data_IF_262821949148
#
_entry.id   IF_262821949148
#
_cell.length_a   1.000
_cell.length_b   1.000
_cell.length_c   1.000
_cell.angle_alpha   90.00
_cell.angle_beta   90.00
_cell.angle_gamma   90.00
#
_symmetry.space_group_name_H-M   'P 1'
#
loop_
_entity.id
_entity.type
_entity.pdbx_description
1 polymer ?
#
# COMPACT_ATOMS: atom_id res chain seq x y z
N UNK A 1 8.77 -9.07 -5.79
CA UNK A 1 8.20 -7.78 -5.12
C UNK A 1 7.10 -7.02 -6.24
N UNK A 2 6.12 -6.53 -5.48
CA UNK A 2 5.05 -5.97 -6.78
C UNK A 2 6.04 -4.82 -7.42
N UNK A 3 5.91 -4.96 -8.63
CA UNK A 3 6.39 -3.50 -9.64
C UNK A 3 5.85 -3.74 -11.02
N UNK A 4 5.58 -2.90 -11.37
CA UNK A 4 5.74 -2.78 -13.05
C UNK A 4 6.20 -3.53 -14.28
N UNK A 5 5.77 -4.38 -15.06
CA UNK A 5 6.45 -5.42 -15.83
C UNK A 5 6.93 -3.87 -16.91
N UNK A 6 6.47 -3.30 -17.18
CA UNK A 6 6.40 -2.06 -17.89
C UNK A 6 5.85 -0.78 -17.83
N UNK A 7 6.88 -0.03 -18.14
CA UNK A 7 6.37 1.55 -18.06
C UNK A 7 6.72 2.41 -18.88
N UNK A 8 5.99 3.41 -19.19
CA UNK A 8 6.42 4.42 -20.32
C UNK A 8 7.45 5.38 -20.09
N UNK A 9 7.50 5.66 -18.72
CA UNK A 9 8.95 6.37 -18.36
C UNK A 9 9.80 5.78 -17.37
N UNK A 10 10.84 5.33 -16.97
CA UNK A 10 11.70 4.83 -15.89
C UNK A 10 11.77 5.41 -14.49
N UNK A 11 11.71 7.38 -14.51
CA UNK A 11 11.43 7.70 -13.51
C UNK A 11 10.67 8.59 -13.52
N UNK A 12 10.17 9.33 -12.08
CA UNK A 12 8.93 9.96 -11.79
C UNK A 12 9.36 11.55 -11.42
N UNK A 13 8.41 12.49 -11.93
CA UNK A 13 8.81 13.73 -10.74
C UNK A 13 7.95 13.20 -9.47
N UNK A 14 8.56 13.92 -8.16
CA UNK A 14 8.45 13.83 -6.79
C UNK A 14 7.09 13.72 -6.69
N UNK A 15 5.64 14.90 -7.22
CA UNK A 15 4.26 15.23 -7.00
C UNK A 15 4.40 15.56 -5.47
N UNK A 16 2.96 16.12 -4.96
CA UNK A 16 2.54 16.22 -3.85
C UNK A 16 1.47 15.43 -3.75
N UNK A 17 1.55 15.32 -2.09
CA UNK A 17 0.39 14.95 -1.63
C UNK A 17 -0.91 15.22 -1.10
N UNK A 18 -1.70 15.82 -1.96
CA UNK A 18 -2.47 16.63 -1.88
C UNK A 18 -4.54 15.58 -2.18
N UNK A 19 -5.17 16.26 -1.21
CA UNK A 19 -6.38 15.69 -1.13
C UNK A 19 -6.84 14.64 -0.59
N UNK A 20 -7.87 14.04 -0.96
CA UNK A 20 -8.39 13.14 -0.85
C UNK A 20 -8.62 11.62 -1.39
N UNK A 21 -8.59 10.39 -1.44
CA UNK A 21 -8.95 9.71 -2.66
C UNK A 21 -10.50 9.77 -3.02
N UNK A 22 -11.01 10.29 -3.96
CA UNK A 22 -12.00 9.92 -4.73
C UNK A 22 -12.63 8.70 -5.14
N UNK A 23 -11.54 7.55 -5.82
CA UNK A 23 -11.70 6.17 -6.00
C UNK A 23 -10.89 5.08 -5.67
N UNK A 24 -11.57 4.73 -5.62
CA UNK A 24 -10.76 3.34 -4.52
C UNK A 24 -11.02 3.63 -2.98
N UNK A 25 -11.97 4.43 -2.75
CA UNK A 25 -12.32 4.69 -0.94
C UNK A 25 -13.72 3.68 -0.90
N UNK A 26 -13.85 2.42 -1.46
CA UNK A 26 -14.78 1.80 -1.24
C UNK A 26 -14.71 0.10 -1.17
N UNK A 27 -14.66 -0.47 -0.13
CA UNK A 27 -14.94 -2.25 -0.51
C UNK A 27 -15.42 -2.61 -1.34
N UNK A 28 -14.95 -3.64 -2.12
CA UNK A 28 -15.44 -4.08 -3.69
C UNK A 28 -15.24 -5.74 -3.69
N UNK A 29 -14.09 -5.78 -2.86
CA UNK A 29 -13.99 -7.73 -2.92
C UNK A 29 -14.27 -8.40 -2.04
N UNK A 30 -13.87 -7.80 -0.90
CA UNK A 30 -13.92 -8.22 0.44
C UNK A 30 -15.32 -7.69 1.58
N UNK A 31 -15.06 -8.26 2.50
CA UNK A 31 -15.80 -8.21 3.64
C UNK A 31 -15.62 -6.81 4.71
N UNK A 32 -14.27 -6.58 5.08
CA UNK A 32 -13.38 -5.89 5.95
C UNK A 32 -12.40 -4.89 4.89
N UNK A 33 -11.86 -3.84 5.39
CA UNK A 33 -11.01 -3.36 5.11
C UNK A 33 -10.31 -2.18 6.07
N UNK A 34 -8.71 -2.05 5.32
CA UNK A 34 -7.58 -1.32 6.03
C UNK A 34 -7.81 0.05 5.36
N UNK A 35 -7.99 0.85 5.57
CA UNK A 35 -7.68 2.22 5.23
C UNK A 35 -6.99 3.19 5.97
N UNK A 36 -6.30 3.74 4.81
CA UNK A 36 -5.65 5.10 4.95
C UNK A 36 -6.15 6.25 5.39
N UNK A 37 -5.70 6.87 6.82
CA UNK A 37 -5.93 7.91 7.41
C UNK A 37 -5.03 9.10 7.13
N UNK A 38 -3.46 8.84 6.59
CA UNK A 38 -2.63 10.03 6.32
C UNK A 38 -1.89 9.59 4.33
N UNK A 39 -1.66 10.64 4.24
CA UNK A 39 -0.63 10.57 3.21
C UNK A 39 0.18 9.80 3.19
N UNK A 40 0.95 9.26 1.88
CA UNK A 40 2.41 8.77 2.17
C UNK A 40 2.41 7.78 1.12
N UNK A 41 4.08 7.69 0.89
CA UNK A 41 4.41 6.69 -0.07
C UNK A 41 4.69 5.31 0.50
N UNK A 42 4.05 4.33 0.40
CA UNK A 42 4.16 3.17 0.92
C UNK A 42 4.97 1.87 -0.08
N UNK A 43 5.96 1.46 0.35
CA UNK A 43 6.78 0.77 -0.52
C UNK A 43 6.89 -0.53 -1.05
N UNK A 44 6.63 -1.61 -1.51
CA UNK A 44 6.67 -2.68 -2.29
C UNK A 44 6.90 -3.75 -1.29
N UNK A 45 8.08 -3.58 -0.63
CA UNK A 45 8.35 -3.95 0.64
C UNK A 45 7.54 -3.81 1.71
N UNK A 46 7.04 -2.68 2.40
CA UNK A 46 6.12 -2.83 3.40
C UNK A 46 4.79 -3.17 2.67
N UNK A 47 4.25 -3.36 1.58
CA UNK A 47 2.99 -3.77 1.38
C UNK A 47 3.36 -5.37 1.14
N UNK A 48 4.46 -6.05 1.08
CA UNK A 48 4.73 -7.40 1.08
C UNK A 48 4.79 -7.83 2.52
N UNK A 49 5.32 -7.05 3.39
CA UNK A 49 5.82 -7.47 4.75
C UNK A 49 4.41 -7.34 5.77
N UNK A 50 3.63 -6.57 5.21
CA UNK A 50 1.77 -6.22 5.54
C UNK A 50 1.40 -7.37 4.97
N UNK A 51 0.93 -8.23 3.64
CA UNK A 51 0.82 -8.85 3.02
C UNK A 51 0.85 -10.53 4.04
N UNK A 52 2.30 -10.18 4.08
CA UNK A 52 2.90 -11.57 4.95
C UNK A 52 2.33 -11.97 6.15
N UNK A 53 2.17 -10.95 6.89
CA UNK A 53 1.75 -10.69 8.58
C UNK A 53 0.11 -10.94 8.46
N UNK A 54 -0.90 -10.90 7.70
CA UNK A 54 -2.18 -11.01 7.28
C UNK A 54 -2.44 -12.41 6.76
N UNK A 55 -1.57 -12.83 6.02
CA UNK A 55 -1.84 -14.32 5.59
C UNK A 55 -0.86 -15.21 6.71
N UNK A 56 -0.33 -14.91 7.38
CA UNK A 56 0.61 -15.82 8.36
C UNK A 56 -0.80 -15.70 9.86
N UNK A 57 -1.39 -14.60 9.65
CA UNK A 57 -2.05 -15.00 11.18
C UNK A 57 -3.39 -15.64 11.28
N UNK A 58 -4.15 -15.31 9.44
CA UNK A 58 -5.24 -15.84 9.17
C UNK A 58 -4.92 -17.55 8.31
N UNK A 59 -3.67 -18.21 8.63
CA UNK A 59 -3.39 -19.50 8.38
C UNK A 59 -3.44 -19.59 7.52
N UNK A 60 -3.76 -18.65 5.87
CA UNK A 60 -4.22 -18.77 4.61
C UNK A 60 -5.06 -19.07 4.45
N UNK A 61 -6.33 -19.06 5.75
CA UNK A 61 -7.54 -19.59 5.58
C UNK A 61 -8.68 -18.55 4.89
N UNK A 62 -8.26 -16.70 4.84
CA UNK A 62 -8.88 -15.63 4.38
C UNK A 62 -8.35 -15.32 2.32
N UNK A 63 -8.92 -14.97 2.21
CA UNK A 63 -9.29 -13.95 0.79
C UNK A 63 -8.68 -12.86 1.22
N UNK A 64 -7.29 -12.26 0.56
CA UNK A 64 -6.77 -11.09 0.41
C UNK A 64 -6.90 -10.21 -0.61
N UNK A 65 -7.11 -9.31 -1.04
CA UNK A 65 -7.08 -8.36 -1.81
C UNK A 65 -6.04 -7.23 -1.55
N UNK A 66 -5.00 -7.04 -2.65
CA UNK A 66 -4.31 -5.92 -2.63
C UNK A 66 -4.47 -4.69 -3.65
N UNK A 67 -5.32 -3.41 -2.70
CA UNK A 67 -6.07 -2.74 -3.50
C UNK A 67 -4.86 -1.59 -4.11
N UNK A 68 -3.47 -1.70 -3.84
CA UNK A 68 -2.33 -0.46 -4.07
C UNK A 68 -1.65 -1.35 -4.52
N UNK A 69 -1.33 -0.48 -5.52
CA UNK A 69 0.03 -1.21 -6.24
C UNK A 69 1.09 -0.11 -6.50
N UNK A 70 2.24 -0.87 -6.48
CA UNK A 70 3.38 0.39 -6.05
C UNK A 70 4.31 0.82 -7.75
N UNK A 71 3.43 1.43 -8.36
CA UNK A 71 3.56 1.95 -9.90
C UNK A 71 5.12 3.36 -10.05
N UNK A 72 5.40 3.66 -8.45
CA UNK A 72 5.90 5.32 -8.79
C UNK A 72 7.58 4.58 -8.33
N UNK A 73 8.26 4.96 -9.08
CA UNK A 73 9.30 5.16 -8.75
C UNK A 73 10.18 5.90 -8.11
N UNK A 74 11.15 5.73 -6.82
CA UNK A 74 11.86 6.28 -6.22
C UNK A 74 13.28 6.64 -6.29
N UNK A 75 14.27 7.50 -7.02
CA UNK A 75 15.56 7.38 -7.43
C UNK A 75 16.27 7.32 -6.00
N UNK A 76 17.67 6.86 -6.21
CA UNK A 76 18.65 7.20 -5.32
C UNK A 76 19.98 7.35 -5.78
N UNK A 77 20.75 8.40 -5.11
CA UNK A 77 22.36 8.67 -5.83
C UNK A 77 23.24 7.51 -5.07
N UNK A 78 24.23 7.35 -5.54
CA UNK A 78 25.39 6.74 -4.83
C UNK A 78 25.84 7.85 -3.53
N UNK A 79 25.83 6.74 -2.36
CA UNK A 79 26.33 8.01 -1.48
C UNK A 79 27.58 8.64 -1.91
N UNK A 80 28.61 8.07 -2.58
CA UNK A 80 29.84 8.72 -3.08
C UNK A 80 29.75 9.57 -4.08
N UNK A 81 28.47 9.96 -5.00
CA UNK A 81 28.59 10.88 -5.86
C UNK A 81 28.29 12.01 -5.52
N UNK A 82 29.05 13.09 -6.45
CA UNK A 82 28.85 14.48 -5.98
C UNK A 82 27.73 14.84 -6.65
N UNK A 83 27.41 15.94 -6.42
CA UNK A 83 26.12 17.19 -6.73
C UNK A 83 26.16 17.14 -8.33
N UNK A 84 25.48 16.98 -8.80
CA UNK A 84 24.98 17.32 -10.22
C UNK A 84 24.82 16.07 -11.08
N UNK A 85 25.47 16.27 -12.40
CA UNK A 85 24.68 15.19 -13.22
C UNK A 85 23.32 14.26 -13.14
N UNK A 86 22.37 14.74 -13.03
CA UNK A 86 20.71 14.65 -13.49
C UNK A 86 20.00 13.75 -12.17
N UNK A 87 19.17 13.05 -12.45
CA UNK A 87 18.40 12.23 -11.42
C UNK A 87 19.36 10.88 -11.46
N UNK A 88 19.28 10.58 -10.15
CA UNK A 88 19.68 9.12 -9.55
C UNK A 88 18.84 7.86 -10.19
N UNK A 89 19.51 6.46 -10.23
CA UNK A 89 19.05 5.40 -10.52
C UNK A 89 17.96 5.12 -10.61
N UNK A 90 17.31 4.40 -10.64
CA UNK A 90 15.75 3.69 -9.72
C UNK A 90 16.14 3.07 -8.37
N UNK A 91 15.52 3.26 -7.27
CA UNK A 91 16.17 2.64 -6.38
C UNK A 91 15.10 1.61 -5.66
N UNK A 92 13.46 1.55 -5.68
CA UNK A 92 12.72 0.54 -5.32
C UNK A 92 11.12 1.88 -5.90
N UNK A 93 10.39 0.79 -5.87
CA UNK A 93 8.76 1.47 -6.16
C UNK A 93 8.15 1.51 -5.09
N UNK A 94 7.20 2.84 -4.97
CA UNK A 94 6.33 2.84 -4.19
C UNK A 94 4.61 3.02 -4.24
N UNK A 95 4.04 3.06 -4.11
CA UNK A 95 2.20 3.05 -4.00
C UNK A 95 2.22 4.79 -3.14
N UNK A 96 1.46 5.63 -4.35
CA UNK A 96 1.17 6.82 -3.58
C UNK A 96 -0.35 6.80 -3.20
N UNK A 97 -0.45 6.99 -1.52
CA UNK A 97 -1.69 6.71 -0.86
C UNK A 97 -1.90 8.11 -0.45
N UNK A 98 -3.27 8.56 -0.61
CA UNK A 98 -3.97 9.47 -0.17
C UNK A 98 -5.11 8.91 1.16
N UNK A 99 -5.43 10.04 1.95
CA UNK A 99 -6.43 9.69 3.04
C UNK A 99 -7.51 9.18 1.95
N UNK A 100 -8.54 8.17 2.66
CA UNK A 100 -9.10 7.36 2.38
C UNK A 100 -9.50 6.39 1.27
N UNK A 101 -7.82 5.75 0.70
CA UNK A 101 -7.37 4.92 0.29
C UNK A 101 -7.87 3.58 0.70
N UNK A 102 -8.60 2.80 0.17
CA UNK A 102 -7.85 0.97 0.78
C UNK A 102 -6.78 0.39 0.65
N UNK A 103 -6.18 0.16 1.13
CA UNK A 103 -5.09 -0.66 1.10
C UNK A 103 -4.96 -2.02 0.77
N UNK A 104 -5.86 -2.37 1.71
CA UNK A 104 -6.31 -4.54 1.74
C UNK A 104 -7.81 -4.51 2.04
N UNK A 105 -8.09 -5.97 1.38
CA UNK A 105 -9.45 -5.92 1.29
C UNK A 105 -9.22 -7.83 2.15
N UNK A 106 -9.96 -7.79 2.74
CA UNK A 106 -9.85 -9.31 3.44
C UNK A 106 -11.28 -10.11 3.54
N UNK A 107 -11.88 -11.14 2.79
CA UNK A 107 -12.95 -11.86 3.26
C UNK A 107 -12.93 -13.12 4.05
N UNK A 108 -14.19 -14.28 4.10
CA UNK A 108 -13.67 -15.60 4.34
C UNK A 108 -13.47 -15.75 5.51
N UNK A 109 -13.25 -14.54 6.56
CA UNK A 109 -12.78 -14.74 8.05
C UNK A 109 -14.08 -14.12 9.04
N UNK A 110 -13.81 -14.41 9.85
CA UNK A 110 -14.68 -13.96 11.12
C UNK A 110 -14.05 -12.04 11.38
N UNK A 111 -15.08 -11.10 11.77
CA UNK A 111 -14.71 -9.90 11.94
C UNK A 111 -13.35 -9.68 13.21
N UNK A 112 -13.47 -10.47 13.93
CA UNK A 112 -12.91 -10.19 15.14
C UNK A 112 -11.08 -11.05 14.56
N UNK A 113 -11.56 -11.58 13.60
CA UNK A 113 -10.11 -12.07 13.38
C UNK A 113 -9.01 -11.33 12.34
N UNK A 114 -10.20 -10.80 11.21
CA UNK A 114 -9.86 -9.86 10.43
C UNK A 114 -9.66 -8.38 10.89
N UNK A 115 -9.87 -8.11 12.04
CA UNK A 115 -9.54 -6.94 12.80
C UNK A 115 -8.59 -6.96 13.65
N UNK A 116 -7.91 -8.42 13.91
CA UNK A 116 -6.73 -8.52 14.53
C UNK A 116 -5.37 -8.62 13.45
N UNK A 117 -5.63 -9.31 12.61
CA UNK A 117 -5.06 -9.45 10.84
C UNK A 117 -4.21 -7.99 10.89
N UNK A 118 -5.37 -6.92 10.63
CA UNK A 118 -5.13 -5.89 10.47
C UNK A 118 -4.73 -4.77 11.56
N UNK A 119 -4.84 -5.23 12.42
CA UNK A 119 -4.16 -4.48 13.43
C UNK A 119 -2.59 -4.81 13.37
N UNK A 120 -2.17 -5.85 13.23
CA UNK A 120 -0.67 -6.46 13.25
C UNK A 120 -0.28 -6.16 11.93
N UNK A 121 -0.75 -5.92 11.03
CA UNK A 121 -0.61 -5.26 9.86
C UNK A 121 0.09 -3.93 9.46
N UNK A 122 -0.93 -3.39 10.18
CA UNK A 122 -0.58 -1.78 10.34
C UNK A 122 0.41 -1.25 11.03
N UNK A 123 1.52 -1.97 11.90
CA UNK A 123 2.91 -1.55 12.25
C UNK A 123 4.00 -1.94 11.39
N UNK A 124 3.33 -2.60 9.96
CA UNK A 124 4.48 -2.70 8.88
C UNK A 124 4.32 -1.50 7.93
N UNK A 125 3.03 -0.80 8.00
CA UNK A 125 2.99 0.24 7.43
C UNK A 125 3.58 1.64 7.96
N UNK A 126 3.58 2.61 7.45
CA UNK A 126 4.26 3.87 7.56
C UNK A 126 3.21 5.17 8.25
N UNK A 127 1.94 4.75 8.04
CA UNK A 127 0.87 5.55 8.32
C UNK A 127 0.28 4.94 9.39
N UNK A 128 -0.93 5.88 10.01
CA UNK A 128 -2.15 5.41 10.53
C UNK A 128 -3.92 5.02 9.90
N UNK A 129 -3.74 3.90 10.27
CA UNK A 129 -4.90 3.11 9.33
C UNK A 129 -6.27 2.85 9.96
N UNK A 130 -7.17 2.91 9.07
CA UNK A 130 -8.56 2.72 9.92
C UNK A 130 -9.31 1.06 9.47
N UNK A 131 -9.52 0.54 10.17
CA UNK A 131 -10.55 -1.21 10.08
C UNK A 131 -11.97 -0.52 9.61
N UNK A 132 -12.23 -1.19 8.33
CA UNK A 132 -13.78 -0.51 7.82
C UNK A 132 -14.43 -1.82 7.57
N UNK A 133 -15.82 -1.84 7.58
CA UNK A 133 -16.85 -2.81 7.24
C UNK A 133 -17.49 -2.50 6.09
N UNK A 134 -17.71 -3.61 5.24
CA UNK A 134 -18.27 -3.28 4.28
C UNK A 134 -20.01 -2.55 4.19
N UNK A 135 -20.47 -1.69 3.65
CA UNK A 135 -21.90 -1.25 3.64
C UNK A 135 -22.51 -1.92 2.49
N UNK A 136 -23.62 -2.53 3.00
CA UNK A 136 -24.57 -3.23 1.87
C UNK A 136 -25.66 -2.50 2.10
N UNK A 137 -25.62 -1.58 0.65
CA UNK A 137 -26.73 -0.64 0.43
C UNK A 137 -27.08 -0.87 -0.55
#
# INVERSE_FOLDING_TARGET
MLSPKRTKYRKYHRGRLRGTKTRGNKICFGNFGLVALEPTWITSRQIEAARRTITRYTKRGASLWIRIFPDKTVTARAAESRMGSGKGAVDYWVAVVKPGTILFEIGSVPEEVAKAAFNLAAYKLPIKTKFIIKNNY
#
